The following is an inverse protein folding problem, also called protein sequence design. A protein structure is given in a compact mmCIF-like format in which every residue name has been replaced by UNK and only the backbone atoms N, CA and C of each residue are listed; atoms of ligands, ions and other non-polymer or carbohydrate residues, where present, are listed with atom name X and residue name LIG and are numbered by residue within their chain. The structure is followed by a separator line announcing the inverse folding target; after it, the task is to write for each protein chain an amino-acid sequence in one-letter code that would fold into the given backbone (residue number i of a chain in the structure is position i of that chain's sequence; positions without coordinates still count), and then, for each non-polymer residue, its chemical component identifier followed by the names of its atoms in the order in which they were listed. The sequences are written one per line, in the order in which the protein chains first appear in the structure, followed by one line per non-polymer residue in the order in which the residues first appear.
data_IF_819147833819
#
_entry.id   IF_819147833819
#
_cell.length_a   1.000
_cell.length_b   1.000
_cell.length_c   1.000
_cell.angle_alpha   90.00
_cell.angle_beta   90.00
_cell.angle_gamma   90.00
#
_symmetry.space_group_name_H-M   'P 1'
#
loop_
_entity.id
_entity.type
_entity.pdbx_description
1 polymer ?
#
# COMPACT_ATOMS: atom_id res chain seq x y z
N UNK A 1 -11.69 -18.88 18.00
CA UNK A 1 -11.16 -19.19 16.74
C UNK A 1 -11.10 -17.95 15.36
N UNK A 2 -11.79 -17.20 15.27
CA UNK A 2 -11.73 -15.85 14.47
C UNK A 2 -9.89 -15.14 14.74
N UNK A 3 -9.26 -15.43 15.18
CA UNK A 3 -8.19 -14.17 15.80
C UNK A 3 -7.15 -15.47 14.90
N UNK A 4 -7.80 -17.18 14.40
CA UNK A 4 -6.13 -17.60 14.35
C UNK A 4 -6.49 -17.95 12.70
N UNK A 5 -7.35 -17.57 12.45
CA UNK A 5 -8.21 -17.60 10.96
C UNK A 5 -7.75 -16.42 10.22
N UNK A 6 -7.92 -15.49 11.07
CA UNK A 6 -7.01 -13.77 10.37
C UNK A 6 -5.53 -13.88 10.68
N UNK A 7 -5.27 -14.79 11.30
CA UNK A 7 -3.76 -14.54 11.75
C UNK A 7 -3.16 -15.26 10.10
N UNK A 8 -3.85 -16.22 10.09
CA UNK A 8 -3.41 -17.14 9.08
C UNK A 8 -3.68 -16.72 7.60
N UNK A 9 -4.55 -15.96 7.29
CA UNK A 9 -4.79 -14.68 5.92
C UNK A 9 -4.02 -13.89 6.15
N UNK A 10 -3.38 -12.79 6.85
CA UNK A 10 -2.18 -12.31 7.22
C UNK A 10 -1.09 -12.38 6.65
N UNK A 11 -0.81 -13.86 7.52
CA UNK A 11 0.85 -14.45 6.96
C UNK A 11 0.61 -14.69 5.72
N UNK A 12 -0.42 -15.35 5.00
CA UNK A 12 -0.45 -15.78 3.16
C UNK A 12 -0.60 -14.16 2.65
N UNK A 13 -1.06 -13.27 2.71
CA UNK A 13 -0.77 -11.87 2.32
C UNK A 13 0.68 -11.58 2.33
N UNK A 14 1.19 -11.67 3.67
CA UNK A 14 2.56 -10.65 3.80
C UNK A 14 3.72 -11.84 2.75
N UNK A 15 3.23 -13.14 2.93
CA UNK A 15 4.09 -14.41 1.57
C UNK A 15 3.45 -14.15 0.32
N UNK A 16 2.28 -13.98 -0.13
CA UNK A 16 2.21 -13.23 -1.49
C UNK A 16 2.42 -11.84 -1.97
N UNK A 17 2.82 -11.09 -1.12
CA UNK A 17 2.84 -9.82 -1.63
C UNK A 17 4.37 -9.39 -1.33
N UNK A 18 5.72 -10.60 -1.04
CA UNK A 18 7.03 -10.04 -0.37
C UNK A 18 7.00 -9.18 0.62
N UNK A 19 6.05 -8.98 1.52
CA UNK A 19 6.11 -7.54 2.19
C UNK A 19 7.56 -7.58 3.27
N UNK A 20 8.16 -6.99 3.09
CA UNK A 20 9.60 -6.62 4.28
C UNK A 20 8.96 -6.26 5.56
N UNK A 21 9.81 -6.21 6.64
CA UNK A 21 9.54 -6.21 8.03
C UNK A 21 8.99 -4.54 7.91
N UNK A 22 9.76 -3.71 7.30
CA UNK A 22 9.71 -2.25 7.25
C UNK A 22 8.07 -1.69 7.17
N UNK A 23 8.08 -2.39 5.68
CA UNK A 23 6.93 -1.74 4.93
C UNK A 23 5.43 -2.64 6.00
N UNK A 24 5.96 -4.13 6.84
CA UNK A 24 4.63 -4.49 7.81
C UNK A 24 4.53 -3.51 8.69
N UNK A 25 5.33 -2.58 8.97
CA UNK A 25 5.35 -1.37 10.48
C UNK A 25 4.62 -0.36 9.83
N UNK A 26 5.01 0.12 8.39
CA UNK A 26 4.44 0.80 7.33
C UNK A 26 2.80 0.89 7.61
N UNK A 27 2.48 -0.25 7.10
CA UNK A 27 0.76 -0.83 7.10
C UNK A 27 0.61 -0.32 8.49
N UNK A 28 1.12 -0.80 9.53
CA UNK A 28 0.80 -0.92 11.24
C UNK A 28 0.39 0.33 11.88
N UNK A 29 1.42 1.34 11.24
CA UNK A 29 1.28 2.12 11.56
C UNK A 29 0.30 3.15 10.99
N UNK A 30 0.12 3.48 9.77
CA UNK A 30 -0.47 3.34 8.42
C UNK A 30 -2.40 3.33 9.26
N UNK A 31 -2.63 2.00 9.54
CA UNK A 31 -3.72 1.34 9.97
C UNK A 31 -4.38 1.68 11.58
N UNK A 32 -3.26 2.11 12.45
CA UNK A 32 -3.45 2.62 13.75
C UNK A 32 -3.75 3.95 13.71
N UNK A 33 -3.44 5.09 12.90
CA UNK A 33 -3.37 6.12 12.35
C UNK A 33 -5.37 6.58 11.89
N UNK A 34 -5.31 6.07 11.02
CA UNK A 34 -6.70 5.97 10.21
C UNK A 34 -7.50 5.43 11.70
N UNK A 35 -7.32 3.95 12.51
CA UNK A 35 -8.86 3.69 13.22
C UNK A 35 -8.63 4.73 14.24
N UNK A 36 -7.90 5.46 15.02
CA UNK A 36 -7.44 7.07 15.44
C UNK A 36 -8.71 7.99 15.07
N UNK A 37 -8.55 8.42 13.50
CA UNK A 37 -9.46 9.50 13.17
C UNK A 37 -11.10 8.58 12.91
N UNK A 38 -11.54 6.66 12.73
CA UNK A 38 -12.42 6.59 12.68
C UNK A 38 -13.09 6.28 13.89
N UNK A 39 -12.44 5.68 14.65
CA UNK A 39 -12.58 4.97 16.24
C UNK A 39 -12.25 6.35 17.32
N UNK A 40 -13.31 7.03 17.62
CA UNK A 40 -12.87 8.22 18.82
C UNK A 40 -12.35 7.43 19.90
N UNK A 41 -12.87 5.98 20.58
CA UNK A 41 -12.37 5.10 21.42
C UNK A 41 -11.52 4.80 21.85
N UNK A 42 -10.71 4.91 20.19
CA UNK A 42 -9.39 4.32 19.88
C UNK A 42 -8.45 5.28 20.27
N UNK A 43 -7.42 4.83 21.37
CA UNK A 43 -6.57 5.49 22.10
C UNK A 43 -5.44 6.02 21.79
N UNK A 44 -5.19 5.27 20.65
CA UNK A 44 -3.66 5.22 20.26
C UNK A 44 -3.27 6.65 19.57
N UNK A 45 -2.36 7.38 20.41
CA UNK A 45 -1.42 8.67 19.55
C UNK A 45 -0.47 8.33 18.85
N UNK A 46 -0.58 9.43 17.60
CA UNK A 46 0.95 9.73 17.03
C UNK A 46 2.37 9.41 17.67
N UNK A 47 2.49 10.25 18.87
CA UNK A 47 3.52 10.52 19.70
C UNK A 47 3.89 8.72 20.17
N UNK A 48 3.03 7.44 20.65
CA UNK A 48 2.80 6.55 21.04
C UNK A 48 3.49 5.45 20.21
N UNK A 49 2.72 5.70 18.84
CA UNK A 49 2.82 4.92 17.11
C UNK A 49 4.43 5.66 17.03
N UNK A 50 4.80 6.56 17.11
CA UNK A 50 6.21 6.99 16.69
C UNK A 50 7.39 6.17 17.41
N UNK A 51 6.95 6.07 18.87
CA UNK A 51 7.81 5.46 19.79
C UNK A 51 8.06 4.10 19.61
N UNK A 52 7.18 3.13 19.23
CA UNK A 52 7.03 1.61 19.06
C UNK A 52 7.65 1.43 18.17
N UNK A 53 7.86 1.99 16.62
CA UNK A 53 8.41 2.13 15.83
C UNK A 53 9.51 2.28 15.37
N UNK A 54 9.87 2.79 16.23
CA UNK A 54 11.26 3.69 16.18
C UNK A 54 11.61 4.72 15.01
N UNK A 55 10.70 5.65 15.11
CA UNK A 55 10.51 6.99 13.93
C UNK A 55 10.09 7.86 14.51
N UNK A 56 10.64 9.16 13.58
CA UNK A 56 9.99 10.41 14.03
C UNK A 56 8.36 10.68 13.92
N UNK A 57 7.47 11.32 14.42
CA UNK A 57 6.01 11.92 14.38
C UNK A 57 6.06 12.01 13.12
N UNK A 58 7.07 12.89 12.06
CA UNK A 58 6.35 13.36 11.20
C UNK A 58 6.71 12.42 10.25
N UNK A 59 7.70 11.37 10.41
CA UNK A 59 7.51 10.28 9.50
C UNK A 59 6.27 9.49 9.47
N UNK A 60 5.68 9.19 10.78
CA UNK A 60 4.53 8.52 11.03
C UNK A 60 3.76 9.36 9.58
N UNK A 61 2.94 10.38 10.11
CA UNK A 61 2.22 11.65 9.54
C UNK A 61 2.88 11.24 8.21
N UNK A 62 3.94 11.11 7.19
CA UNK A 62 4.26 11.43 6.13
C UNK A 62 3.76 9.56 5.29
N UNK A 63 3.55 8.81 6.25
CA UNK A 63 3.39 7.37 5.83
C UNK A 63 1.50 7.50 5.77
N UNK A 64 0.86 8.12 7.16
CA UNK A 64 -0.54 7.83 6.51
C UNK A 64 -0.78 8.50 5.24
N UNK A 65 -0.29 10.33 5.03
CA UNK A 65 -0.86 10.85 3.88
C UNK A 65 -0.69 10.11 2.40
N UNK A 66 0.38 9.55 2.31
CA UNK A 66 0.96 8.44 1.44
C UNK A 66 -0.49 7.35 0.96
N UNK A 67 -0.64 6.75 1.73
CA UNK A 67 -1.77 5.81 2.14
C UNK A 67 -2.76 6.26 1.98
N UNK A 68 -3.29 7.43 2.38
CA UNK A 68 -4.64 8.22 2.47
C UNK A 68 -4.65 8.40 0.47
N UNK A 69 -3.57 9.15 0.22
CA UNK A 69 -3.46 9.62 -1.38
C UNK A 69 -3.76 7.97 -2.14
N UNK A 70 -2.89 7.28 -1.66
CA UNK A 70 -3.21 6.22 -2.48
C UNK A 70 -4.68 5.14 -2.83
N UNK A 71 -4.67 5.58 -1.65
CA UNK A 71 -6.56 5.13 -0.92
C UNK A 71 -7.75 6.01 -2.24
N UNK A 72 -7.35 7.29 -1.76
CA UNK A 72 -8.42 7.77 -2.39
C UNK A 72 -8.40 7.83 -4.28
N UNK A 73 -6.83 7.59 -4.41
CA UNK A 73 -6.64 7.20 -5.63
C UNK A 73 -7.49 5.78 -6.74
N UNK A 74 -7.33 4.81 -5.78
CA UNK A 74 -7.59 3.15 -5.65
C UNK A 74 -9.01 3.54 -5.81
N UNK A 75 -9.68 4.48 -4.59
CA UNK A 75 -11.10 4.50 -4.88
C UNK A 75 -12.08 5.24 -6.12
N UNK A 76 -10.89 6.18 -6.62
CA UNK A 76 -11.20 6.87 -7.91
C UNK A 76 -11.30 5.91 -8.74
N UNK A 77 -10.49 4.78 -9.36
CA UNK A 77 -10.30 3.71 -10.23
C UNK A 77 -11.34 3.44 -10.46
N UNK A 78 -11.98 2.82 -9.16
CA UNK A 78 -12.87 1.63 -8.85
C UNK A 78 -14.13 2.41 -9.28
N UNK A 79 -14.38 3.55 -8.96
CA UNK A 79 -15.45 4.61 -9.16
C UNK A 79 -15.52 5.08 -10.44
N UNK A 80 -14.73 5.07 -11.06
CA UNK A 80 -14.50 5.37 -13.05
C UNK A 80 -14.59 4.22 -13.63
N UNK A 81 -14.48 2.89 -13.41
CA UNK A 81 -15.04 1.41 -13.91
C UNK A 81 -14.00 0.87 -14.57
N UNK A 82 -12.86 1.09 -14.95
CA UNK A 82 -11.27 0.37 -15.10
C UNK A 82 -10.16 1.24 -15.02
N UNK A 83 -8.93 0.68 -14.13
CA UNK A 83 -7.75 1.10 -14.47
C UNK A 83 -7.43 1.13 -15.70
N UNK A 84 -6.98 2.23 -16.24
CA UNK A 84 -6.28 2.34 -17.66
C UNK A 84 -5.25 0.83 -17.97
N UNK A 85 -4.94 0.40 -18.75
CA UNK A 85 -4.26 -0.70 -19.64
C UNK A 85 -3.06 -0.18 -19.23
N UNK A 86 -1.86 -0.64 -18.66
CA UNK A 86 -0.51 -0.05 -18.60
C UNK A 86 -0.43 -0.06 -20.08
N UNK A 87 -0.43 0.57 -20.98
CA UNK A 87 0.39 0.58 -22.30
C UNK A 87 2.30 0.07 -21.88
N UNK A 88 2.05 -1.11 -21.97
CA UNK A 88 3.74 -1.17 -22.22
C UNK A 88 3.73 -0.77 -23.58
N UNK A 89 4.31 -0.13 -24.21
CA UNK A 89 4.52 0.23 -25.37
C UNK A 89 5.30 -0.67 -25.69
N UNK A 90 5.41 -1.79 -26.73
CA UNK A 90 6.39 -2.64 -27.46
C UNK A 90 6.78 -2.06 -28.14
N UNK A 91 8.21 -2.04 -27.62
CA UNK A 91 8.89 -1.05 -28.63
C UNK A 91 8.59 -2.04 -30.20
N UNK A 92 8.01 -1.40 -31.31
CA UNK A 92 7.95 -1.63 -33.06
C UNK A 92 9.34 -1.90 -33.53
N UNK A 93 9.73 -3.03 -32.95
CA UNK A 93 11.20 -3.22 -33.70
C UNK A 93 10.55 -3.61 -35.20
N UNK A 94 10.66 -2.33 -36.16
CA UNK A 94 10.91 -2.40 -37.47
C UNK A 94 11.83 -3.21 -38.07
N UNK A 95 11.52 -4.52 -38.41
CA UNK A 95 12.21 -5.07 -39.11
C UNK A 95 12.50 -4.79 -40.80
N UNK A 96 14.19 -4.10 -40.77
CA UNK A 96 15.04 -3.66 -41.88
C UNK A 96 14.39 -4.95 -43.03
N UNK A 97 13.58 -4.56 -44.11
CA UNK A 97 13.73 -5.58 -45.13
C UNK A 97 14.72 -5.55 -45.63
N UNK A 98 15.68 -6.36 -45.63
CA UNK A 98 17.30 -6.56 -46.68
C UNK A 98 16.44 -7.18 -47.68
N UNK A 99 16.69 -6.24 -48.77
CA UNK A 99 16.52 -7.05 -50.12
C UNK A 99 17.49 -6.91 -51.05
N UNK A 100 17.88 -8.25 -50.96
CA UNK A 100 18.41 -9.06 -51.82
C UNK A 100 18.14 -8.67 -53.23
N UNK A 101 19.32 -8.08 -53.94
CA UNK A 101 19.66 -8.08 -55.67
C UNK A 101 20.94 -7.13 -56.29
#
# INVERSE_FOLDING_TARGET
MENLEQNRRAKKLIADLDLTPDEIQQIIATARVHLATFDPDYRTNVTQIAIALDKSRPTIYGWADKSLEALVHALRMIRTGRPPKTNKIVPVTRKRRIKDA
#
